data_IF_949595161232
#
_entry.id   IF_949595161232
#
_cell.length_a   1.000
_cell.length_b   1.000
_cell.length_c   1.000
_cell.angle_alpha   90.00
_cell.angle_beta   90.00
_cell.angle_gamma   90.00
#
_symmetry.space_group_name_H-M   'P 1'
#
loop_
_entity.id
_entity.type
_entity.pdbx_description
1 polymer ?
#
# COMPACT_ATOMS: atom_id res chain seq x y z
N UNK A 1 -4.93 10.96 -2.32
CA UNK A 1 -3.63 10.00 -2.76
C UNK A 1 -2.08 10.16 -2.24
N UNK A 2 -1.46 9.58 -1.17
CA UNK A 2 -0.22 9.10 -1.06
C UNK A 2 0.21 8.53 -2.11
N UNK A 3 1.32 9.12 -2.57
CA UNK A 3 2.47 8.58 -3.08
C UNK A 3 4.02 8.80 -2.93
N UNK A 4 4.73 7.68 -2.28
CA UNK A 4 6.39 7.81 -2.69
C UNK A 4 7.34 7.12 -3.06
N UNK A 5 8.52 7.82 -2.71
CA UNK A 5 9.57 6.45 -3.57
C UNK A 5 10.18 6.03 -2.23
N UNK A 6 10.20 4.50 -2.47
CA UNK A 6 11.18 3.69 -1.13
C UNK A 6 12.43 2.79 -1.74
N UNK A 7 13.42 3.56 -1.55
CA UNK A 7 14.08 2.71 -2.30
C UNK A 7 14.52 2.33 -4.25
N UNK A 8 13.82 1.38 -4.79
CA UNK A 8 13.79 1.17 -6.03
C UNK A 8 12.35 0.80 -6.99
N UNK A 9 11.49 1.16 -5.43
CA UNK A 9 10.30 1.32 -5.80
C UNK A 9 9.37 2.40 -5.36
N UNK A 10 8.59 2.43 -6.24
CA UNK A 10 7.09 3.67 -5.61
C UNK A 10 6.01 2.79 -5.37
N UNK A 11 5.54 3.37 -4.34
CA UNK A 11 4.40 3.15 -3.35
C UNK A 11 3.21 4.20 -3.84
N UNK A 12 2.39 3.77 -3.74
CA UNK A 12 1.24 4.19 -3.93
C UNK A 12 -0.08 3.86 -3.01
N UNK A 13 -0.66 4.81 -1.89
CA UNK A 13 -1.50 4.59 -1.05
C UNK A 13 -2.80 4.11 -2.18
N UNK A 14 -3.67 3.29 -1.28
CA UNK A 14 -4.85 3.05 -2.00
C UNK A 14 -6.00 2.83 -1.05
N UNK A 15 -5.97 3.44 0.22
CA UNK A 15 -7.03 2.94 1.09
C UNK A 15 -8.77 2.76 0.36
N UNK A 16 -8.91 1.68 0.66
CA UNK A 16 -10.21 1.14 0.00
C UNK A 16 -11.61 1.65 1.11
N UNK A 17 -12.75 1.75 0.75
CA UNK A 17 -13.92 1.78 1.77
C UNK A 17 -14.37 0.31 1.60
N UNK A 18 -14.86 0.21 2.71
CA UNK A 18 -15.47 -1.45 3.43
C UNK A 18 -17.12 -0.95 3.31
N UNK A 19 -17.84 -2.20 3.32
CA UNK A 19 -18.78 -2.14 3.41
C UNK A 19 -19.55 -1.31 4.47
N UNK A 20 -18.86 -1.61 5.65
CA UNK A 20 -18.97 -1.14 7.25
C UNK A 20 -19.16 0.69 6.94
N UNK A 21 -18.40 1.25 6.30
CA UNK A 21 -17.63 2.99 5.94
C UNK A 21 -16.67 2.68 6.72
N UNK A 22 -15.89 1.67 7.30
CA UNK A 22 -14.35 1.83 7.33
C UNK A 22 -13.23 1.65 6.28
N UNK A 23 -12.23 1.90 6.44
CA UNK A 23 -11.08 1.81 5.31
C UNK A 23 -10.22 0.41 5.40
N UNK A 24 -9.46 0.04 4.42
CA UNK A 24 -8.56 -1.02 4.85
C UNK A 24 -7.67 -0.63 3.79
N UNK A 25 -6.73 -1.36 4.35
CA UNK A 25 -5.29 -0.62 3.24
C UNK A 25 -4.99 -1.83 2.32
N UNK A 26 -4.58 -0.95 1.11
CA UNK A 26 -4.30 -1.52 0.11
C UNK A 26 -2.59 -0.23 -0.15
N UNK A 27 -2.01 -1.53 -0.95
CA UNK A 27 -0.94 -0.41 -1.58
C UNK A 27 -0.95 -0.66 -3.00
N UNK A 28 -0.15 -0.35 -4.10
CA UNK A 28 0.13 -0.15 -5.09
C UNK A 28 1.77 0.30 -5.35
N UNK A 29 2.34 -0.94 -5.66
CA UNK A 29 3.51 -0.80 -5.59
C UNK A 29 4.07 -1.28 -7.04
N UNK A 30 4.93 0.02 -7.59
CA UNK A 30 5.62 -0.26 -8.56
C UNK A 30 7.35 -0.38 -8.74
N UNK A 31 8.15 -1.30 -9.59
CA UNK A 31 9.48 -1.12 -9.81
C UNK A 31 9.61 0.05 -9.97
N UNK A 32 10.35 1.19 -9.83
CA UNK A 32 11.51 2.27 -10.50
C UNK A 32 12.13 1.69 -11.36
N UNK A 33 11.67 2.20 -13.06
CA UNK A 33 13.07 1.71 -14.28
C UNK A 33 12.71 0.05 -14.83
N UNK A 34 11.26 -0.35 -14.26
CA UNK A 34 11.00 -1.80 -15.08
C UNK A 34 9.86 -1.10 -15.75
N UNK A 35 9.74 -1.49 -17.11
CA UNK A 35 8.49 -1.32 -18.06
C UNK A 35 7.31 -1.77 -17.27
N UNK A 36 7.61 -2.61 -15.76
CA UNK A 36 6.10 -4.33 -15.60
C UNK A 36 5.21 -3.00 -14.84
N UNK A 37 3.60 -3.68 -15.21
CA UNK A 37 2.34 -2.91 -14.46
C UNK A 37 2.74 -2.76 -12.99
N UNK A 38 2.27 -1.76 -12.52
CA UNK A 38 2.31 -1.79 -10.78
C UNK A 38 1.23 -3.02 -10.34
N UNK A 39 1.61 -3.78 -8.81
CA UNK A 39 1.35 -4.56 -8.68
C UNK A 39 0.08 -4.10 -7.31
N UNK A 40 -0.64 -4.49 -6.77
CA UNK A 40 -1.31 -4.32 -5.57
C UNK A 40 -1.62 -5.03 -4.61
N UNK A 41 -1.41 -4.82 -3.62
CA UNK A 41 -1.30 -5.75 -2.29
C UNK A 41 -1.92 -5.27 -1.17
N UNK A 42 -2.70 -5.98 -0.63
CA UNK A 42 -4.03 -5.82 0.54
C UNK A 42 -3.32 -6.52 1.73
N UNK A 43 -3.49 -5.19 2.96
CA UNK A 43 -3.42 -5.78 4.55
C UNK A 43 -4.75 -7.08 4.62
N UNK A 44 -4.39 -8.40 4.90
CA UNK A 44 -5.07 -9.50 5.32
C UNK A 44 -4.79 -9.85 7.13
N UNK A 45 -5.30 -8.17 7.68
CA UNK A 45 -4.67 -8.70 9.15
C UNK A 45 -6.21 -8.28 10.13
N UNK A 46 -7.15 -8.39 8.94
CA UNK A 46 -8.45 -7.79 9.73
C UNK A 46 -8.88 -6.51 10.15
N UNK A 47 -8.01 -5.69 10.23
CA UNK A 47 -8.01 -4.24 10.77
C UNK A 47 -8.38 -3.48 9.48
N UNK A 48 -9.19 -2.54 10.39
CA UNK A 48 -9.90 -1.42 9.12
C UNK A 48 -9.94 -0.06 10.21
N UNK A 49 -9.55 1.35 9.43
CA UNK A 49 -9.47 2.40 10.04
C UNK A 49 -10.64 3.29 9.49
N UNK A 50 -11.13 4.38 10.83
CA UNK A 50 -11.85 4.89 10.58
C UNK A 50 -11.39 6.10 9.71
N UNK A 51 -10.09 6.92 9.87
CA UNK A 51 -9.77 7.89 9.03
C UNK A 51 -9.25 7.07 7.51
N UNK A 52 -9.37 8.27 6.84
CA UNK A 52 -8.92 7.48 5.21
C UNK A 52 -7.11 8.02 5.02
N UNK A 53 -6.62 9.26 5.99
CA UNK A 53 -5.39 9.33 6.29
C UNK A 53 -4.42 8.41 6.88
N UNK A 54 -5.11 7.68 8.12
CA UNK A 54 -4.64 6.97 8.87
C UNK A 54 -4.45 5.36 8.12
N UNK A 55 -5.09 4.99 7.05
CA UNK A 55 -5.40 4.07 6.72
C UNK A 55 -3.99 4.75 5.44
N UNK A 56 -4.33 5.53 5.16
CA UNK A 56 -3.61 6.02 3.86
C UNK A 56 -1.97 5.90 4.42
N UNK A 57 -1.91 5.89 5.14
CA UNK A 57 -0.10 5.82 6.34
C UNK A 57 -0.22 4.78 6.06
N UNK A 58 -0.98 3.60 6.68
CA UNK A 58 -0.51 2.21 6.76
C UNK A 58 -0.34 1.50 5.72
N UNK A 59 -1.03 1.66 4.28
CA UNK A 59 -0.60 1.28 3.28
C UNK A 59 0.54 1.50 2.43
N UNK A 60 1.48 2.56 3.06
CA UNK A 60 2.56 2.92 2.74
C UNK A 60 3.72 2.22 4.29
N UNK A 61 3.59 1.60 4.92
CA UNK A 61 3.79 1.09 5.79
C UNK A 61 4.01 -0.57 5.28
N UNK A 62 2.80 -0.88 5.09
CA UNK A 62 2.52 -2.19 4.46
C UNK A 62 3.48 -2.31 2.59
N UNK A 63 3.60 -1.21 1.71
CA UNK A 63 4.47 -1.22 0.96
C UNK A 63 6.17 -1.79 1.36
N UNK A 64 6.38 -0.65 2.80
CA UNK A 64 7.89 -0.80 3.29
C UNK A 64 7.88 -2.36 3.47
N UNK A 65 7.28 -2.63 4.21
CA UNK A 65 7.25 -4.29 4.85
C UNK A 65 7.28 -5.33 4.32
N UNK A 66 6.57 -4.82 3.28
CA UNK A 66 6.96 -6.02 2.14
C UNK A 66 8.15 -5.79 1.14
N UNK A 67 8.69 -4.75 1.00
CA UNK A 67 9.97 -4.90 0.42
C UNK A 67 11.05 -5.19 1.12
N UNK A 68 10.71 -4.84 2.43
CA UNK A 68 12.33 -5.53 3.88
C UNK A 68 12.08 -6.51 4.13
N UNK A 69 10.65 -7.24 3.66
CA UNK A 69 10.79 -8.79 3.89
C UNK A 69 11.22 -10.00 2.82
N UNK A 70 11.77 -8.80 1.26
CA UNK A 70 12.06 -9.67 0.13
C UNK A 70 10.72 -9.77 -0.30
N UNK A 71 9.34 -9.73 -0.34
CA UNK A 71 8.48 -9.97 -0.38
C UNK A 71 8.11 -9.23 -1.92
N UNK A 72 8.91 -8.66 -2.55
CA UNK A 72 9.13 -7.97 -3.48
C UNK A 72 10.45 -7.85 -4.09
N UNK A 73 10.47 -8.04 -5.31
CA UNK A 73 12.12 -7.65 -5.76
C UNK A 73 12.12 -7.53 -7.69
#
# INVERSE_FOLDING_TARGET
MITEEYRLFRLTAKPRVTRQGRWSVAVEIQKIGEPREPSTFFADDGISYILEEEAAKECLNLGRNLINRGQIS
#
